data_IF_175177174995
#
_entry.id   IF_175177174995
#
_cell.length_a   1.000
_cell.length_b   1.000
_cell.length_c   1.000
_cell.angle_alpha   90.00
_cell.angle_beta   90.00
_cell.angle_gamma   90.00
#
_symmetry.space_group_name_H-M   'P 1'
#
loop_
_entity.id
_entity.type
_entity.pdbx_description
1 polymer ?
#
# COMPACT_ATOMS: atom_id res chain seq x y z
N UNK A 1 -0.81 10.57 -17.85
CA UNK A 1 0.76 11.01 -18.25
C UNK A 1 0.77 12.99 -17.29
N UNK A 2 -0.57 13.90 -17.28
CA UNK A 2 -0.49 14.68 -17.01
C UNK A 2 -1.86 15.53 -16.82
N UNK A 3 -2.14 16.63 -15.74
CA UNK A 3 -3.25 17.41 -15.13
C UNK A 3 -3.17 18.20 -16.24
N UNK A 4 -3.84 18.60 -17.11
CA UNK A 4 -3.84 20.22 -18.13
C UNK A 4 -4.22 21.04 -16.75
N UNK A 5 -3.68 22.06 -16.77
CA UNK A 5 -3.75 23.33 -16.07
C UNK A 5 -3.80 24.48 -17.06
N UNK A 6 -5.03 25.07 -16.70
CA UNK A 6 -5.34 26.79 -17.69
C UNK A 6 -5.75 27.34 -16.62
N UNK A 7 -4.53 28.85 -16.50
CA UNK A 7 -5.03 30.07 -15.69
C UNK A 7 -4.85 29.11 -14.24
N UNK A 8 -3.76 28.27 -13.55
CA UNK A 8 -4.27 27.12 -12.17
C UNK A 8 -5.03 26.65 -11.77
N UNK A 9 -6.10 26.60 -12.91
CA UNK A 9 -7.06 25.45 -13.09
C UNK A 9 -7.46 24.34 -13.62
N UNK A 10 -7.68 22.65 -13.06
CA UNK A 10 -7.35 21.82 -13.82
C UNK A 10 -8.77 21.93 -14.98
N UNK A 11 -8.47 21.71 -16.19
CA UNK A 11 -9.33 21.11 -17.26
C UNK A 11 -9.66 19.95 -18.09
N UNK A 12 -8.54 19.34 -17.85
CA UNK A 12 -8.43 18.04 -18.12
C UNK A 12 -6.97 16.94 -18.34
N UNK A 13 -7.33 16.11 -18.66
CA UNK A 13 -6.46 15.24 -18.82
C UNK A 13 -5.20 15.26 -20.27
N UNK A 14 -3.60 14.86 -19.81
CA UNK A 14 -3.05 14.27 -21.38
C UNK A 14 -2.45 12.64 -20.60
N UNK A 15 -3.20 11.88 -21.63
CA UNK A 15 -2.82 10.56 -21.79
C UNK A 15 -1.75 10.01 -22.20
N UNK A 16 -1.20 9.28 -21.78
CA UNK A 16 0.09 8.90 -22.63
C UNK A 16 0.49 8.98 -24.41
N UNK A 17 -0.16 8.78 -24.86
CA UNK A 17 -0.33 8.79 -26.46
C UNK A 17 -0.53 10.38 -26.95
N UNK A 18 -0.39 11.40 -25.60
CA UNK A 18 -0.58 12.74 -25.96
C UNK A 18 -1.92 13.21 -26.25
N UNK A 19 -2.86 12.66 -26.14
CA UNK A 19 -4.08 13.04 -26.08
C UNK A 19 -5.48 13.52 -25.20
N UNK A 20 -5.54 14.88 -25.42
CA UNK A 20 -5.88 15.87 -24.31
C UNK A 20 -7.50 15.32 -24.50
N UNK A 21 -7.60 14.67 -23.18
CA UNK A 21 -9.58 15.06 -22.74
C UNK A 21 -9.67 16.23 -21.76
N UNK A 22 -11.04 16.74 -22.08
CA UNK A 22 -11.39 17.54 -21.27
C UNK A 22 -12.27 17.47 -20.29
N UNK A 23 -12.46 17.84 -18.74
CA UNK A 23 -12.81 17.93 -17.84
C UNK A 23 -13.39 18.95 -17.24
N UNK A 24 -13.93 19.28 -16.54
CA UNK A 24 -14.47 20.21 -15.53
C UNK A 24 -14.54 20.01 -14.26
N UNK A 25 -13.70 18.92 -13.78
CA UNK A 25 -13.29 18.31 -12.80
C UNK A 25 -12.18 17.42 -12.95
N UNK A 26 -10.70 17.35 -12.19
CA UNK A 26 -10.02 16.27 -12.10
C UNK A 26 -10.25 15.85 -10.54
N UNK A 27 -10.07 14.62 -10.20
CA UNK A 27 -9.81 13.70 -9.23
C UNK A 27 -8.78 12.55 -9.29
N UNK A 28 -7.63 13.02 -8.48
CA UNK A 28 -6.60 12.18 -8.17
C UNK A 28 -6.42 11.10 -7.03
N UNK A 29 -6.78 9.76 -6.93
CA UNK A 29 -6.33 8.86 -6.23
C UNK A 29 -4.86 8.45 -6.23
N UNK A 30 -4.57 8.70 -6.52
CA UNK A 30 -2.47 8.37 -6.89
C UNK A 30 -2.23 9.22 -5.65
N UNK A 31 -0.83 8.46 -4.97
CA UNK A 31 -0.17 8.87 -3.77
C UNK A 31 0.15 10.53 -4.31
N UNK A 32 -0.20 11.48 -3.08
CA UNK A 32 -0.37 12.70 -3.05
C UNK A 32 0.99 13.33 -3.47
N UNK A 33 2.30 13.05 -3.09
CA UNK A 33 3.75 13.45 -3.39
C UNK A 33 3.16 13.02 -5.01
N UNK A 34 3.59 11.94 -5.90
CA UNK A 34 3.23 11.67 -6.97
C UNK A 34 2.59 12.35 -7.58
N UNK A 35 1.35 12.62 -7.34
CA UNK A 35 -0.07 13.48 -7.89
C UNK A 35 0.77 14.30 -8.12
N UNK A 36 1.78 15.18 -7.11
CA UNK A 36 2.04 16.79 -7.26
C UNK A 36 3.01 17.01 -8.36
N UNK A 37 3.81 15.81 -8.19
CA UNK A 37 5.00 15.82 -8.56
C UNK A 37 5.17 15.42 -10.33
N UNK A 38 4.37 13.92 -10.37
CA UNK A 38 4.30 13.72 -11.81
C UNK A 38 3.04 14.50 -12.12
N UNK A 39 1.86 14.30 -12.09
CA UNK A 39 1.08 15.08 -12.98
C UNK A 39 0.71 16.80 -12.90
N UNK A 40 1.13 16.71 -11.68
CA UNK A 40 1.22 18.42 -11.74
C UNK A 40 2.55 19.18 -12.10
N UNK A 41 3.46 18.43 -12.28
CA UNK A 41 4.85 18.63 -12.62
C UNK A 41 5.32 20.51 -13.48
N UNK A 42 6.08 21.16 -12.67
CA UNK A 42 6.05 22.48 -13.07
C UNK A 42 4.74 23.82 -12.89
N UNK A 43 3.75 23.27 -12.05
CA UNK A 43 2.77 24.31 -11.62
C UNK A 43 2.79 24.60 -10.05
N UNK A 44 2.89 25.99 -10.25
CA UNK A 44 2.50 26.83 -8.62
C UNK A 44 2.16 25.70 -7.65
N UNK A 45 1.07 24.48 -7.99
CA UNK A 45 0.76 23.41 -7.17
C UNK A 45 1.42 22.93 -6.36
N UNK A 46 2.05 22.31 -7.76
CA UNK A 46 3.14 21.79 -7.01
C UNK A 46 4.33 21.98 -5.95
N UNK A 47 4.53 23.52 -6.40
CA UNK A 47 5.96 24.18 -6.16
C UNK A 47 5.11 24.44 -4.25
N UNK A 48 4.08 24.77 -3.90
CA UNK A 48 3.81 25.45 -2.58
C UNK A 48 3.08 24.05 -2.06
N UNK A 49 3.09 22.81 -2.67
CA UNK A 49 2.90 21.85 -2.24
C UNK A 49 4.14 21.27 -1.07
N UNK A 50 5.78 21.05 -2.17
CA UNK A 50 7.19 20.83 -1.81
C UNK A 50 7.63 21.87 -0.92
N UNK A 51 6.79 22.99 -0.84
CA UNK A 51 7.30 23.98 0.45
C UNK A 51 6.31 24.06 1.50
N UNK A 52 5.46 23.14 1.77
CA UNK A 52 4.33 23.00 2.65
C UNK A 52 4.99 21.60 3.40
N UNK A 53 5.47 20.46 2.50
CA UNK A 53 5.58 19.43 2.96
C UNK A 53 6.33 19.27 4.37
N UNK A 54 6.16 19.06 5.14
CA UNK A 54 6.37 18.03 6.27
C UNK A 54 5.70 16.63 6.64
N UNK A 55 6.20 15.99 6.33
CA UNK A 55 5.49 14.48 6.55
C UNK A 55 6.43 13.44 6.13
N UNK A 56 6.40 12.65 6.64
CA UNK A 56 7.17 11.37 6.55
C UNK A 56 5.99 10.39 5.55
N UNK A 57 6.51 9.35 4.71
CA UNK A 57 5.60 7.95 4.23
C UNK A 57 4.88 7.49 5.16
N UNK A 58 3.94 7.01 5.02
CA UNK A 58 3.03 6.15 5.69
C UNK A 58 4.44 4.65 5.55
N UNK A 59 3.90 3.85 6.56
CA UNK A 59 4.43 2.46 6.35
C UNK A 59 4.10 1.67 5.54
N UNK A 60 4.83 0.66 4.85
CA UNK A 60 4.31 -0.06 3.64
C UNK A 60 3.48 -1.47 4.45
N UNK A 61 3.65 -2.54 3.42
CA UNK A 61 2.86 -3.83 4.10
C UNK A 61 3.59 -4.48 2.73
N UNK A 62 4.04 -5.96 3.62
CA UNK A 62 4.07 -7.18 2.64
C UNK A 62 2.91 -8.30 2.59
N UNK A 63 2.15 -8.37 1.78
CA UNK A 63 0.76 -9.40 1.65
C UNK A 63 1.30 -10.46 1.24
N UNK A 64 0.78 -11.82 1.76
CA UNK A 64 1.11 -12.85 1.56
C UNK A 64 -0.52 -13.60 0.87
N UNK A 65 -0.59 -14.22 -0.08
CA UNK A 65 -2.20 -14.63 -0.56
C UNK A 65 -1.96 -16.03 -0.48
N UNK A 66 -3.09 -16.79 0.04
CA UNK A 66 -2.27 -18.59 0.50
C UNK A 66 -3.58 -18.65 -0.09
N UNK A 67 -3.59 -20.06 -0.99
CA UNK A 67 -5.04 -20.80 -1.40
C UNK A 67 -4.44 -22.03 -0.41
N UNK A 68 -5.38 -22.51 -0.05
CA UNK A 68 -5.63 -24.23 1.29
C UNK A 68 -6.44 -24.66 0.33
N UNK A 69 -5.84 -25.86 0.93
CA UNK A 69 -6.74 -27.06 0.44
C UNK A 69 -8.39 -27.50 1.78
N UNK A 70 -7.69 -26.82 2.75
CA UNK A 70 -8.77 -27.05 3.51
C UNK A 70 -9.37 -25.85 4.75
N UNK A 71 -10.54 -25.88 5.26
CA UNK A 71 -10.93 -24.23 6.13
C UNK A 71 -10.44 -24.75 7.02
N UNK A 72 -10.08 -23.91 7.95
CA UNK A 72 -10.07 -23.60 9.24
C UNK A 72 -10.67 -22.98 10.18
N UNK A 73 -11.72 -23.75 10.96
CA UNK A 73 -12.39 -23.48 12.14
C UNK A 73 -12.66 -22.61 12.63
N UNK A 74 -11.80 -22.14 13.45
CA UNK A 74 -11.48 -20.90 14.26
C UNK A 74 -11.22 -19.87 13.37
N UNK A 75 -11.12 -19.50 12.63
CA UNK A 75 -10.28 -18.73 11.57
C UNK A 75 -11.99 -17.47 11.49
N UNK A 76 -12.43 -16.53 11.67
CA UNK A 76 -13.35 -15.85 11.30
C UNK A 76 -12.54 -15.09 9.84
N UNK A 77 -13.89 -14.25 9.19
CA UNK A 77 -13.89 -13.25 8.10
C UNK A 77 -12.31 -13.00 8.28
N UNK A 78 -12.49 -11.69 9.52
CA UNK A 78 -10.89 -11.15 9.83
C UNK A 78 -10.69 -11.22 11.17
N UNK A 79 -9.15 -11.73 11.34
CA UNK A 79 -8.37 -12.23 12.59
C UNK A 79 -7.43 -11.00 12.18
N UNK A 80 -6.53 -11.08 13.61
CA UNK A 80 -5.05 -10.31 14.28
C UNK A 80 -4.71 -11.39 15.10
N UNK A 81 -3.49 -11.58 14.68
CA UNK A 81 -2.18 -12.19 15.69
C UNK A 81 -1.59 -10.68 15.75
N UNK A 82 -1.64 -11.00 17.40
CA UNK A 82 -0.84 -9.68 17.16
C UNK A 82 0.83 -9.89 17.99
N UNK A 83 1.69 -9.49 17.18
CA UNK A 83 3.19 -9.17 18.20
C UNK A 83 3.05 -9.07 19.73
N UNK A 84 4.33 -9.73 20.54
CA UNK A 84 4.28 -9.37 21.68
C UNK A 84 4.57 -8.28 22.35
N UNK A 85 5.29 -7.55 21.71
CA UNK A 85 5.53 -6.00 21.67
C UNK A 85 4.73 -5.04 20.59
N UNK A 86 3.64 -4.60 20.61
CA UNK A 86 3.46 -3.76 19.61
C UNK A 86 4.35 -2.41 19.38
N UNK A 87 5.07 -1.74 20.84
CA UNK A 87 5.83 -0.89 20.79
C UNK A 87 7.16 -1.17 20.05
N UNK A 88 7.71 -1.73 20.38
CA UNK A 88 9.29 -2.91 19.27
C UNK A 88 8.70 -2.75 18.11
N UNK A 89 7.39 -3.51 17.69
CA UNK A 89 7.31 -3.68 16.10
C UNK A 89 7.12 -1.83 15.78
N UNK A 90 6.62 -1.08 15.97
CA UNK A 90 6.50 0.44 15.36
C UNK A 90 7.52 1.29 15.38
N UNK A 91 8.53 1.03 16.50
CA UNK A 91 9.77 1.33 16.81
C UNK A 91 10.98 0.60 15.39
N UNK A 92 10.51 -0.55 14.83
CA UNK A 92 11.27 -1.51 14.27
C UNK A 92 11.37 -0.58 12.89
N UNK A 93 9.65 -0.47 12.53
CA UNK A 93 9.00 -0.30 11.33
C UNK A 93 9.20 1.39 10.78
N UNK A 94 9.29 2.34 11.52
CA UNK A 94 8.67 3.87 11.83
C UNK A 94 10.83 4.25 11.73
N UNK A 95 10.98 4.12 13.15
CA UNK A 95 12.29 5.02 13.39
C UNK A 95 13.62 3.85 12.75
N UNK A 96 14.00 2.50 13.08
CA UNK A 96 14.94 2.14 12.61
C UNK A 96 14.90 1.72 10.89
N UNK A 97 13.50 1.81 10.28
CA UNK A 97 13.09 1.20 9.22
C UNK A 97 13.82 -0.11 8.53
N UNK A 98 13.46 -1.21 9.61
CA UNK A 98 13.84 -2.33 8.98
C UNK A 98 12.39 -2.96 10.14
N UNK A 99 12.19 -4.28 9.00
CA UNK A 99 10.76 -5.37 9.23
C UNK A 99 11.11 -5.70 10.97
N UNK A 100 9.96 -5.67 11.15
CA UNK A 100 9.67 -6.48 12.70
C UNK A 100 10.01 -7.85 12.47
N UNK A 101 10.61 -8.30 13.32
CA UNK A 101 10.92 -10.09 13.94
C UNK A 101 9.68 -10.63 14.10
N UNK A 102 8.79 -9.92 14.95
CA UNK A 102 7.67 -10.58 15.71
C UNK A 102 6.46 -9.55 14.87
N UNK A 103 6.30 -9.73 13.51
CA UNK A 103 5.33 -8.75 13.02
C UNK A 103 3.51 -9.25 13.76
N UNK A 104 2.83 -7.90 14.18
CA UNK A 104 1.20 -8.48 13.81
C UNK A 104 0.94 -8.52 12.37
N UNK A 105 -0.10 -9.70 12.55
CA UNK A 105 -0.59 -9.85 10.87
C UNK A 105 -1.76 -9.46 10.93
N UNK A 106 -2.39 -9.37 10.00
CA UNK A 106 -3.87 -9.22 9.83
C UNK A 106 -4.13 -10.15 9.05
N UNK A 107 -4.87 -10.71 9.31
CA UNK A 107 -5.06 -12.38 8.46
C UNK A 107 -6.84 -12.53 7.77
N UNK A 108 -7.37 -12.15 6.91
CA UNK A 108 -8.23 -12.14 6.25
C UNK A 108 -8.88 -13.61 5.71
N UNK A 109 -10.13 -14.20 6.08
CA UNK A 109 -10.45 -15.54 5.05
C UNK A 109 -11.64 -15.44 5.00
N UNK A 110 -12.13 -15.14 3.74
CA UNK A 110 -12.80 -14.54 3.02
C UNK A 110 -13.99 -15.73 2.52
N UNK A 111 -13.75 -16.49 2.04
CA UNK A 111 -14.78 -17.86 1.81
C UNK A 111 -15.23 -17.73 3.33
N UNK A 112 -15.04 -17.71 4.32
CA UNK A 112 -16.36 -17.99 5.41
C UNK A 112 -17.36 -17.29 5.15
N UNK A 113 -17.26 -15.72 4.74
CA UNK A 113 -18.55 -15.60 4.70
C UNK A 113 -19.17 -15.41 2.75
N UNK A 114 -18.10 -15.37 1.90
CA UNK A 114 -18.07 -15.86 0.16
C UNK A 114 -17.68 -17.26 0.13
N UNK A 115 -18.35 -18.12 0.11
CA UNK A 115 -17.61 -19.44 -0.27
C UNK A 115 -17.39 -19.46 -1.44
N UNK A 116 -17.78 -18.57 -2.41
CA UNK A 116 -17.11 -18.91 -3.90
C UNK A 116 -15.96 -18.02 -4.30
N UNK A 117 -15.83 -17.67 -3.43
CA UNK A 117 -13.60 -17.47 -3.90
C UNK A 117 -12.83 -18.42 -3.57
N UNK A 118 -12.82 -19.16 -2.79
CA UNK A 118 -12.62 -20.43 -2.89
C UNK A 118 -12.76 -21.87 -3.31
N UNK A 119 -12.00 -22.59 -4.07
CA UNK A 119 -13.13 -24.22 -4.33
C UNK A 119 -13.37 -24.55 -3.26
N UNK A 120 -14.36 -25.61 -3.42
CA UNK A 120 -15.26 -26.37 -2.21
C UNK A 120 -14.44 -27.11 -1.27
N UNK A 121 -14.55 -26.48 0.49
CA UNK A 121 -13.81 -27.10 0.94
C UNK A 121 -12.90 -26.26 1.73
N UNK A 122 -12.14 -25.45 0.53
CA UNK A 122 -10.77 -24.79 0.68
C UNK A 122 -10.54 -23.32 0.88
N UNK A 123 -9.95 -22.68 1.28
CA UNK A 123 -9.48 -21.09 1.78
C UNK A 123 -9.04 -20.20 0.65
N UNK A 124 -8.85 -19.08 0.89
CA UNK A 124 -8.57 -18.01 0.40
C UNK A 124 -7.69 -17.38 1.65
N UNK A 125 -6.41 -17.23 1.51
CA UNK A 125 -6.00 -16.39 2.88
C UNK A 125 -5.34 -14.99 1.98
N UNK A 126 -5.62 -14.18 2.58
CA UNK A 126 -4.74 -12.85 2.70
C UNK A 126 -4.04 -12.86 3.69
N UNK A 127 -2.77 -12.49 4.13
CA UNK A 127 -2.21 -12.07 4.92
C UNK A 127 -1.36 -11.02 4.94
N UNK A 128 -1.62 -10.00 5.91
CA UNK A 128 -1.12 -8.42 5.74
C UNK A 128 0.26 -8.39 6.88
N UNK A 129 1.12 -7.61 6.91
CA UNK A 129 2.04 -7.24 8.03
C UNK A 129 2.05 -5.98 7.36
N UNK A 130 2.72 -5.03 8.44
CA UNK A 130 2.95 -3.73 7.98
C UNK A 130 4.82 -3.40 8.47
N UNK A 131 5.10 -2.97 7.07
CA UNK A 131 6.84 -2.60 7.17
C UNK A 131 7.12 -1.14 6.66
N UNK A 132 8.41 -1.22 6.90
CA UNK A 132 8.85 0.54 6.62
C UNK A 132 8.40 0.65 5.09
N UNK A 133 8.35 2.39 4.69
CA UNK A 133 8.06 2.22 3.92
C UNK A 133 10.07 2.01 2.94
N UNK A 134 9.42 1.82 1.57
CA UNK A 134 10.92 1.93 0.51
C UNK A 134 12.09 2.88 0.92
N UNK A 135 12.90 2.56 1.34
CA UNK A 135 14.14 3.34 1.73
C UNK A 135 15.70 2.88 0.34
N UNK A 136 16.28 3.89 0.02
CA UNK A 136 17.22 3.17 -0.77
C UNK A 136 18.37 2.26 -0.29
N UNK A 137 18.34 2.23 0.45
CA UNK A 137 19.22 1.19 1.37
C UNK A 137 18.32 -0.34 1.42
N UNK A 138 17.39 -0.45 1.37
CA UNK A 138 16.47 -1.55 1.36
C UNK A 138 16.86 -2.49 -0.14
N UNK A 139 17.07 -3.81 -0.29
CA UNK A 139 16.95 -4.72 -0.94
C UNK A 139 16.31 -5.50 -0.84
N UNK A 140 14.87 -5.58 -1.12
CA UNK A 140 13.72 -6.34 -0.62
C UNK A 140 14.03 -7.55 -1.22
N UNK A 141 14.63 -7.67 -2.65
CA UNK A 141 14.55 -8.77 -3.18
C UNK A 141 15.40 -10.03 -2.39
N UNK A 142 16.52 -9.28 -1.96
CA UNK A 142 16.93 -10.57 -0.98
C UNK A 142 16.72 -10.71 0.69
N UNK A 143 16.22 -9.67 1.03
CA UNK A 143 15.16 -9.68 2.33
C UNK A 143 13.85 -10.61 2.21
N UNK A 144 12.77 -10.15 0.99
CA UNK A 144 11.60 -10.96 1.23
C UNK A 144 11.65 -12.35 1.32
N UNK A 145 12.30 -13.23 0.83
CA UNK A 145 12.27 -14.81 0.79
C UNK A 145 12.76 -15.12 2.74
N UNK A 146 13.35 -14.61 3.16
CA UNK A 146 13.39 -14.84 4.76
C UNK A 146 12.55 -14.20 5.54
N UNK A 147 11.93 -12.76 5.03
CA UNK A 147 10.49 -12.50 5.93
C UNK A 147 9.75 -12.32 6.05
N UNK A 148 9.26 -13.33 4.55
CA UNK A 148 7.95 -14.49 4.55
C UNK A 148 8.39 -15.83 5.31
N UNK A 149 9.20 -16.08 5.73
CA UNK A 149 9.20 -17.63 6.62
C UNK A 149 8.88 -16.70 7.99
N UNK A 150 9.10 -16.13 8.52
CA UNK A 150 8.91 -15.65 9.80
C UNK A 150 7.27 -14.78 10.15
N UNK A 151 6.55 -14.75 8.73
CA UNK A 151 4.73 -14.20 8.97
C UNK A 151 4.24 -15.56 8.49
#
# INVERSE_FOLDING_TARGET
REVKLERQRATGLITADGTLHRFDAVVSNMDSVRTHRELLAGSDAAEAFERKRDYEPACSGVVLYLGLKERYPLLLHHNFVFSRDPHEEFEDIYRKGIPASDPSCYVCAPAITEPGVAPAGGEALYILVHTPYLRPSHDWKSLLPHYRQGI
#
